data_IF_940844465533
#
_entry.id   IF_940844465533
#
_cell.length_a   1.000
_cell.length_b   1.000
_cell.length_c   1.000
_cell.angle_alpha   90.00
_cell.angle_beta   90.00
_cell.angle_gamma   90.00
#
_symmetry.space_group_name_H-M   'P 1'
#
loop_
_entity.id
_entity.type
_entity.pdbx_description
1 polymer ?
#
# COMPACT_ATOMS: atom_id res chain seq x y z
N UNK A 1 2.71 2.16 39.71
CA UNK A 1 1.30 1.31 38.86
C UNK A 1 1.48 1.32 36.62
N UNK A 2 2.94 1.81 36.42
CA UNK A 2 2.50 2.21 34.70
C UNK A 2 3.06 0.84 34.56
N UNK A 3 4.04 -0.49 34.91
CA UNK A 3 4.55 -1.44 34.14
C UNK A 3 3.95 -2.51 33.72
N UNK A 4 2.66 -3.08 34.56
CA UNK A 4 1.83 -3.97 34.48
C UNK A 4 1.06 -4.12 33.23
N UNK A 5 0.53 -2.43 32.39
CA UNK A 5 -0.15 -2.58 31.67
C UNK A 5 1.07 -3.25 29.96
N UNK A 6 2.02 -2.70 30.35
CA UNK A 6 2.89 -3.31 29.25
C UNK A 6 3.14 -4.25 28.96
N UNK A 7 3.59 -5.38 30.18
CA UNK A 7 3.35 -6.58 30.48
C UNK A 7 2.30 -7.40 29.74
N UNK A 8 1.17 -6.81 30.38
CA UNK A 8 -0.18 -7.33 29.37
C UNK A 8 -0.21 -7.34 28.15
N UNK A 9 -0.29 -5.78 27.65
CA UNK A 9 0.20 -5.45 26.51
C UNK A 9 1.17 -6.61 25.14
N UNK A 10 2.03 -6.86 25.77
CA UNK A 10 3.04 -7.73 25.56
C UNK A 10 2.32 -9.54 25.29
N UNK A 11 1.51 -9.31 26.02
CA UNK A 11 1.23 -10.72 26.35
C UNK A 11 0.24 -11.20 25.14
N UNK A 12 -1.07 -9.76 25.38
CA UNK A 12 -2.19 -9.57 24.71
C UNK A 12 -1.73 -9.67 23.09
N UNK A 13 -0.36 -9.25 22.64
CA UNK A 13 -0.16 -9.32 21.15
C UNK A 13 0.54 -10.77 21.05
N UNK A 14 0.95 -11.49 22.04
CA UNK A 14 2.02 -12.67 22.12
C UNK A 14 0.51 -14.09 21.87
N UNK A 15 -0.61 -13.96 22.09
CA UNK A 15 -2.16 -15.04 22.68
C UNK A 15 -2.57 -14.33 21.28
N UNK A 16 -2.60 -13.33 20.23
CA UNK A 16 -2.84 -13.35 18.84
C UNK A 16 -2.46 -14.83 17.51
N UNK A 17 -3.56 -15.64 17.65
CA UNK A 17 -3.03 -16.43 17.36
C UNK A 17 -2.38 -16.14 15.52
N UNK A 18 -1.57 -17.07 15.33
CA UNK A 18 0.10 -16.69 14.53
C UNK A 18 -0.67 -16.04 13.44
N UNK A 19 -0.24 -14.39 13.60
CA UNK A 19 -0.28 -13.80 12.38
C UNK A 19 -0.36 -14.24 10.94
N UNK A 20 -0.77 -14.71 10.45
CA UNK A 20 -1.05 -16.01 9.36
C UNK A 20 -0.38 -14.46 8.19
N UNK A 21 0.74 -15.05 7.63
CA UNK A 21 1.77 -13.64 7.22
C UNK A 21 1.14 -12.53 6.35
N UNK A 22 0.57 -11.57 6.57
CA UNK A 22 -0.49 -10.48 5.95
C UNK A 22 0.40 -10.51 4.75
N UNK A 23 0.25 -10.91 3.79
CA UNK A 23 0.37 -9.97 2.96
C UNK A 23 0.48 -9.11 2.33
N UNK A 24 1.25 -8.23 2.48
CA UNK A 24 1.05 -6.80 2.34
C UNK A 24 0.26 -7.14 0.79
N UNK A 25 -0.81 -6.65 0.33
CA UNK A 25 -1.60 -6.35 -0.65
C UNK A 25 -0.33 -6.11 -1.87
N UNK A 26 -0.30 -6.67 -2.83
CA UNK A 26 0.86 -6.36 -4.23
C UNK A 26 -0.11 -4.90 -4.49
N UNK A 27 0.18 -4.05 -3.76
CA UNK A 27 -0.22 -3.05 -4.46
C UNK A 27 0.72 -2.44 -5.93
N UNK A 28 -0.04 -1.40 -6.55
CA UNK A 28 0.63 -1.34 -7.93
C UNK A 28 1.08 0.38 -7.27
N UNK A 29 2.49 -0.01 -8.47
CA UNK A 29 2.75 1.90 -8.55
C UNK A 29 1.77 2.29 -9.15
N UNK A 30 0.14 2.09 -9.22
CA UNK A 30 -0.36 3.20 -10.00
C UNK A 30 -1.46 3.12 -8.55
N UNK A 31 -1.75 4.29 -8.46
CA UNK A 31 -2.66 4.86 -7.29
C UNK A 31 -3.84 3.52 -6.88
N UNK A 32 -3.41 3.42 -5.89
CA UNK A 32 -4.83 2.35 -5.38
C UNK A 32 -5.10 1.32 -6.21
N UNK A 33 -4.29 1.03 -7.24
CA UNK A 33 -4.14 -0.42 -8.09
C UNK A 33 -3.54 -1.18 -7.39
N UNK A 34 -4.44 -2.62 -8.00
CA UNK A 34 -3.41 -4.01 -6.98
C UNK A 34 -3.04 -4.76 -8.29
N UNK A 35 -1.61 -4.72 -8.45
CA UNK A 35 -0.73 -5.30 -9.42
C UNK A 35 -1.15 -6.96 -9.45
N UNK A 36 -1.29 -7.94 -8.50
CA UNK A 36 -1.61 -9.11 -8.16
C UNK A 36 -3.08 -9.62 -7.19
N UNK A 37 -4.13 -9.52 -8.14
CA UNK A 37 -5.51 -9.26 -7.13
C UNK A 37 -5.48 -10.44 -6.78
N UNK A 38 -6.60 -10.92 -5.51
CA UNK A 38 -6.54 -11.92 -5.03
C UNK A 38 -7.94 -12.83 -5.40
N UNK A 39 -6.97 -14.32 -5.80
CA UNK A 39 -8.28 -15.18 -5.70
C UNK A 39 -9.39 -15.57 -4.86
N UNK A 40 -8.81 -15.76 -3.73
CA UNK A 40 -9.92 -16.02 -2.34
C UNK A 40 -10.63 -14.57 -1.78
N UNK A 41 -11.70 -14.62 -0.97
CA UNK A 41 -12.15 -14.03 -0.33
C UNK A 41 -10.93 -13.47 0.75
N UNK A 42 -11.06 -12.21 0.49
CA UNK A 42 -9.78 -11.41 1.80
C UNK A 42 -10.48 -10.14 1.81
N UNK A 43 -9.76 -9.60 3.29
CA UNK A 43 -9.79 -8.39 3.87
C UNK A 43 -8.71 -8.11 4.05
N UNK A 44 -7.88 -7.13 3.41
CA UNK A 44 -6.80 -6.58 3.87
C UNK A 44 -6.16 -5.03 4.19
N UNK A 45 -6.08 -5.30 5.50
CA UNK A 45 -5.48 -4.03 6.01
C UNK A 45 -4.29 -3.59 5.82
N UNK A 46 -3.70 -2.72 5.30
CA UNK A 46 -2.06 -2.60 4.88
C UNK A 46 -1.54 -1.04 5.12
N UNK A 47 -0.82 -0.93 5.11
CA UNK A 47 0.42 0.47 5.07
C UNK A 47 0.56 0.43 3.17
N UNK A 48 0.02 1.44 2.43
CA UNK A 48 0.18 0.75 0.93
C UNK A 48 1.16 1.31 0.97
N UNK A 49 1.42 2.66 1.00
CA UNK A 49 3.01 3.71 0.44
C UNK A 49 3.53 4.19 1.56
N UNK A 50 4.52 4.25 1.92
CA UNK A 50 5.34 5.44 2.88
C UNK A 50 6.22 5.65 2.35
N UNK A 51 6.10 6.08 0.94
CA UNK A 51 6.97 6.99 0.18
C UNK A 51 6.99 8.81 0.45
N UNK A 52 8.40 8.94 0.31
CA UNK A 52 8.89 10.24 0.14
C UNK A 52 9.86 10.66 -0.75
N UNK A 53 9.22 12.24 -1.40
CA UNK A 53 9.53 13.11 -2.78
C UNK A 53 10.20 14.36 -2.12
N UNK A 54 10.87 14.08 -2.09
CA UNK A 54 11.66 15.59 -1.64
C UNK A 54 12.62 16.06 -2.94
N UNK A 55 12.53 17.68 -2.77
CA UNK A 55 12.73 18.18 -4.00
C UNK A 55 14.69 18.23 -3.66
N UNK A 56 15.47 17.36 -3.14
CA UNK A 56 16.97 17.55 -2.37
C UNK A 56 17.48 16.13 -3.32
N UNK A 57 18.56 16.50 -3.89
CA UNK A 57 19.53 14.97 -4.82
C UNK A 57 20.36 13.91 -3.54
N UNK A 58 20.75 13.42 -3.92
CA UNK A 58 21.87 12.29 -3.18
C UNK A 58 23.09 13.12 -2.26
N UNK A 59 23.22 14.23 -2.75
CA UNK A 59 24.11 15.21 -2.35
C UNK A 59 23.64 16.58 -1.60
N UNK A 60 22.06 16.13 -1.73
CA UNK A 60 21.89 17.13 -0.83
C UNK A 60 21.30 18.79 -1.73
N UNK A 61 21.55 18.63 -2.75
CA UNK A 61 21.37 20.01 -3.20
C UNK A 61 19.65 19.83 -4.34
N UNK A 62 19.12 21.08 -4.76
CA UNK A 62 17.56 20.71 -5.08
C UNK A 62 18.05 20.54 -7.12
N UNK A 63 17.48 20.04 -6.85
CA UNK A 63 17.06 19.42 -8.28
C UNK A 63 15.77 19.91 -9.55
N UNK A 64 14.87 20.33 -8.55
CA UNK A 64 13.63 20.56 -9.46
C UNK A 64 13.26 21.67 -8.65
N UNK A 65 12.06 22.23 -9.07
CA UNK A 65 11.21 23.80 -9.28
C UNK A 65 10.47 23.32 -8.04
N UNK A 66 10.27 22.14 -7.51
CA UNK A 66 9.35 21.99 -6.44
C UNK A 66 10.15 22.15 -4.80
N UNK A 67 9.21 23.18 -4.31
CA UNK A 67 9.49 23.80 -2.93
C UNK A 67 8.99 23.18 -1.75
N UNK A 68 8.07 21.95 -2.07
CA UNK A 68 7.86 20.90 -1.02
C UNK A 68 8.26 19.43 -0.74
N UNK A 69 8.37 19.21 0.40
CA UNK A 69 8.76 17.40 0.40
C UNK A 69 7.16 16.92 0.42
N UNK A 70 7.05 16.26 0.16
CA UNK A 70 5.92 15.26 0.37
C UNK A 70 5.78 13.60 1.10
N UNK A 71 4.80 13.24 1.73
CA UNK A 71 5.35 11.86 2.16
C UNK A 71 4.16 11.15 1.57
N UNK A 72 4.22 10.18 0.68
CA UNK A 72 2.37 9.69 0.76
C UNK A 72 2.29 8.26 1.60
N UNK A 73 2.19 8.69 2.86
CA UNK A 73 2.09 7.65 3.95
C UNK A 73 0.30 7.63 4.20
N UNK A 74 0.09 6.26 3.18
CA UNK A 74 -1.27 5.78 2.53
C UNK A 74 -1.51 4.25 3.53
N UNK A 75 -2.65 4.50 4.26
CA UNK A 75 -2.97 3.06 4.73
C UNK A 75 -4.24 2.83 3.99
N UNK A 76 -4.31 1.55 3.43
CA UNK A 76 -5.53 0.50 2.94
C UNK A 76 -6.43 -0.18 3.66
N UNK A 77 -7.49 -0.17 3.54
CA UNK A 77 -8.66 -1.06 3.95
C UNK A 77 -8.85 -1.75 2.19
N UNK A 78 -8.72 -3.10 1.88
CA UNK A 78 -8.79 -3.72 0.58
C UNK A 78 -9.59 -4.89 0.74
N UNK A 79 -10.66 -5.44 -0.49
CA UNK A 79 -11.77 -6.47 0.09
C UNK A 79 -11.88 -6.66 -1.43
N UNK A 80 -11.79 -8.31 -1.37
CA UNK A 80 -12.06 -9.82 -2.65
C UNK A 80 -13.25 -10.22 -2.11
N UNK A 81 -14.14 -10.21 -3.03
CA UNK A 81 -14.90 -11.30 -3.11
C UNK A 81 -15.22 -12.05 -4.75
N UNK A 82 -15.39 -13.24 -4.74
CA UNK A 82 -15.34 -13.80 -5.79
C UNK A 82 -17.37 -13.45 -5.83
N UNK A 83 -17.33 -13.99 -7.29
CA UNK A 83 -18.89 -13.22 -7.57
C UNK A 83 -19.82 -14.56 -7.92
N UNK A 84 -20.68 -14.69 -7.07
CA UNK A 84 -21.19 -16.06 -6.97
C UNK A 84 -22.69 -15.87 -8.29
N UNK A 85 -22.79 -15.23 -9.24
CA UNK A 85 -23.15 -15.18 -10.11
C UNK A 85 -22.67 -15.19 -11.66
N UNK A 86 -20.99 -15.10 -11.40
CA UNK A 86 -20.00 -15.06 -12.22
C UNK A 86 -18.96 -16.62 -11.99
N UNK A 87 -18.89 -17.05 -12.10
CA UNK A 87 -18.00 -17.98 -11.82
C UNK A 87 -16.72 -17.91 -11.86
N UNK A 88 -15.88 -17.74 -11.25
CA UNK A 88 -14.55 -17.39 -11.51
C UNK A 88 -14.38 -16.22 -11.99
N UNK A 89 -14.95 -15.39 -11.81
CA UNK A 89 -14.96 -13.90 -11.57
C UNK A 89 -14.71 -13.30 -9.93
N UNK A 90 -13.81 -12.39 -9.77
CA UNK A 90 -13.51 -11.70 -8.29
C UNK A 90 -13.83 -9.93 -8.65
N UNK A 91 -14.56 -9.18 -7.97
CA UNK A 91 -14.28 -8.35 -7.37
C UNK A 91 -13.68 -7.85 -6.37
N UNK A 92 -12.78 -6.61 -6.62
CA UNK A 92 -12.13 -5.95 -6.01
C UNK A 92 -12.01 -4.59 -5.61
N UNK A 93 -12.02 -4.36 -4.35
CA UNK A 93 -12.34 -3.16 -3.94
C UNK A 93 -11.85 -2.37 -3.11
N UNK A 94 -10.42 -1.38 -3.29
CA UNK A 94 -9.49 -0.44 -2.64
C UNK A 94 -9.83 0.93 -1.69
N UNK A 95 -9.77 0.98 -0.50
CA UNK A 95 -9.81 2.42 0.07
C UNK A 95 -8.82 2.36 0.57
N UNK A 96 -8.18 3.99 0.39
CA UNK A 96 -6.92 4.32 1.42
C UNK A 96 -6.48 5.83 1.64
N UNK A 97 -6.14 6.37 2.23
CA UNK A 97 -6.23 7.97 2.69
C UNK A 97 -5.21 7.48 3.62
N UNK A 98 -4.11 8.95 3.46
CA UNK A 98 -3.17 9.42 4.38
C UNK A 98 -2.96 11.04 4.46
N UNK A 99 -2.00 11.36 5.85
CA UNK A 99 -0.94 12.99 5.69
C UNK A 99 -0.37 12.47 3.97
N UNK A 100 -0.31 13.87 3.35
CA UNK A 100 0.40 13.74 2.43
C UNK A 100 2.29 14.42 3.22
N UNK A 101 2.12 15.00 4.56
CA UNK A 101 2.97 15.51 5.25
C UNK A 101 3.93 14.51 5.32
N UNK A 102 5.36 14.73 5.32
CA UNK A 102 6.65 13.72 5.19
C UNK A 102 6.92 13.08 6.68
N UNK A 103 6.14 13.52 7.43
CA UNK A 103 6.49 12.87 8.98
C UNK A 103 6.59 11.19 9.29
N UNK A 104 5.70 10.05 8.53
CA UNK A 104 6.51 9.17 9.32
C UNK A 104 7.42 8.74 8.06
N UNK A 105 7.09 8.94 7.27
CA UNK A 105 8.30 8.36 6.34
C UNK A 105 9.54 9.00 6.12
N UNK A 106 9.94 10.57 6.68
CA UNK A 106 10.90 10.56 7.25
C UNK A 106 11.46 10.53 8.39
N UNK A 107 10.66 9.79 9.61
CA UNK A 107 11.19 9.25 10.86
C UNK A 107 11.56 7.87 9.99
N UNK A 108 11.00 7.08 9.35
CA UNK A 108 11.57 6.05 8.96
C UNK A 108 12.50 5.30 8.48
N UNK A 109 12.87 7.03 7.48
CA UNK A 109 13.93 6.90 6.78
C UNK A 109 14.98 7.55 7.40
N UNK A 110 14.94 9.02 7.77
CA UNK A 110 16.21 9.59 8.53
C UNK A 110 16.23 9.16 10.20
N UNK A 111 15.34 9.04 10.70
CA UNK A 111 15.48 8.54 11.63
C UNK A 111 16.03 7.52 12.43
N UNK A 112 15.15 6.21 11.88
CA UNK A 112 15.49 4.78 11.80
C UNK A 112 16.70 4.18 11.01
N UNK A 113 16.18 4.36 9.80
CA UNK A 113 16.94 3.47 8.24
C UNK A 113 18.49 4.36 8.27
N UNK A 114 18.53 5.72 8.07
CA UNK A 114 19.79 6.67 7.77
C UNK A 114 20.67 6.69 9.55
N UNK A 115 20.09 6.71 10.43
CA UNK A 115 20.91 6.22 11.67
C UNK A 115 21.20 5.29 11.74
N UNK A 116 20.31 4.21 11.74
CA UNK A 116 21.23 2.84 11.74
C UNK A 116 22.41 2.14 10.87
N UNK A 117 22.24 2.88 9.65
CA UNK A 117 23.15 2.68 8.37
C UNK A 117 24.27 3.69 8.40
N UNK A 118 24.42 4.65 9.45
CA UNK A 118 25.40 6.19 9.54
C UNK A 118 25.16 6.66 8.03
N UNK A 119 23.82 6.67 7.20
CA UNK A 119 24.12 7.51 6.32
C UNK A 119 23.38 8.83 6.46
N UNK A 120 23.95 10.05 5.59
CA UNK A 120 23.44 11.41 6.15
C UNK A 120 21.75 11.14 6.08
N UNK A 121 21.31 12.47 7.12
CA UNK A 121 20.36 12.97 6.71
C UNK A 121 19.41 13.52 5.11
N UNK A 122 18.67 12.96 5.01
CA UNK A 122 18.15 13.64 3.19
C UNK A 122 17.25 14.93 3.83
N UNK A 123 17.93 16.41 3.13
CA UNK A 123 17.15 17.72 4.04
C UNK A 123 15.40 17.51 3.69
N UNK A 124 15.35 18.24 4.31
CA UNK A 124 13.47 18.39 3.86
C UNK A 124 13.14 20.35 4.08
N UNK A 125 12.43 20.59 3.02
CA UNK A 125 12.13 21.79 2.44
C UNK A 125 10.68 22.08 3.35
N UNK A 126 9.67 23.09 2.79
CA UNK A 126 8.24 23.26 3.06
C UNK A 126 7.78 21.32 3.09
N UNK A 127 6.56 21.53 3.66
CA UNK A 127 6.05 20.32 3.85
C UNK A 127 4.77 20.74 3.05
N UNK A 128 3.96 19.39 2.25
CA UNK A 128 2.81 19.48 1.80
C UNK A 128 1.98 19.54 3.19
N UNK A 129 1.04 19.99 3.37
CA UNK A 129 0.00 19.93 4.22
C UNK A 129 -1.59 19.50 3.86
N UNK A 130 -1.71 18.39 3.08
CA UNK A 130 -2.80 18.07 2.83
C UNK A 130 -2.73 16.47 3.03
N UNK A 131 -4.35 16.09 3.47
CA UNK A 131 -4.77 14.97 3.36
C UNK A 131 -5.17 14.21 2.00
N UNK A 132 -4.74 12.84 1.54
CA UNK A 132 -5.29 12.22 0.07
C UNK A 132 -5.61 11.29 0.22
N UNK A 133 -6.65 10.67 -0.42
CA UNK A 133 -7.47 9.41 -0.41
C UNK A 133 -7.03 9.04 -1.36
N UNK A 134 -8.09 7.45 -1.70
CA UNK A 134 -8.32 6.74 -2.84
C UNK A 134 -9.28 6.29 -2.56
N UNK A 135 -9.82 5.78 -4.18
CA UNK A 135 -10.92 4.48 -4.01
C UNK A 135 -10.20 3.92 -5.36
N UNK A 136 -10.46 2.20 -5.47
CA UNK A 136 -10.12 1.64 -6.87
C UNK A 136 -11.04 0.30 -6.60
N UNK A 137 -11.51 -0.23 -7.82
CA UNK A 137 -12.34 -1.25 -7.58
C UNK A 137 -11.82 -2.03 -9.50
N UNK A 138 -11.33 -3.00 -8.86
CA UNK A 138 -11.48 -4.07 -10.33
C UNK A 138 -12.19 -5.36 -10.40
N UNK A 139 -12.53 -6.12 -11.75
CA UNK A 139 -12.99 -6.86 -11.96
C UNK A 139 -12.13 -8.10 -12.56
N UNK A 140 -11.77 -8.97 -11.93
CA UNK A 140 -10.68 -9.66 -12.74
C UNK A 140 -11.59 -11.36 -12.91
N UNK A 141 -11.49 -11.93 -13.73
CA UNK A 141 -11.36 -13.63 -14.51
C UNK A 141 -10.23 -14.17 -13.97
N UNK A 142 -10.38 -15.02 -13.39
CA UNK A 142 -9.18 -16.10 -13.18
C UNK A 142 -9.55 -17.43 -13.82
N UNK A 143 -8.22 -18.18 -14.42
CA UNK A 143 -8.85 -19.61 -15.04
C UNK A 143 -7.31 -19.94 -15.36
N UNK A 144 -7.66 -21.24 -15.13
CA UNK A 144 -6.48 -22.61 -15.50
C UNK A 144 -6.31 -22.55 -17.07
N UNK A 145 -5.19 -23.14 -16.96
CA UNK A 145 -5.08 -23.63 -18.37
C UNK A 145 -4.23 -24.95 -18.43
N UNK A 146 -4.36 -25.91 -19.61
CA UNK A 146 -4.15 -27.62 -19.48
C UNK A 146 -3.66 -28.00 -18.16
N UNK A 147 -5.08 -27.87 -17.82
CA UNK A 147 -5.16 -29.21 -16.24
C UNK A 147 -4.93 -28.49 -15.22
N UNK A 148 -4.47 -27.21 -14.73
CA UNK A 148 -3.74 -26.25 -13.55
C UNK A 148 -5.04 -25.74 -13.48
N UNK A 149 -4.70 -25.69 -11.73
CA UNK A 149 -5.64 -24.81 -11.18
C UNK A 149 -5.62 -23.07 -12.04
N UNK A 150 -6.93 -22.80 -11.16
CA UNK A 150 -7.13 -21.08 -11.80
C UNK A 150 -6.34 -20.42 -10.98
N UNK A 151 -5.19 -20.13 -11.99
CA UNK A 151 -3.63 -19.45 -11.63
C UNK A 151 -3.26 -18.57 -12.24
N UNK A 152 -3.94 -18.37 -13.43
CA UNK A 152 -4.18 -17.76 -14.85
C UNK A 152 -5.58 -16.18 -14.66
N UNK A 153 -4.61 -15.09 -14.71
CA UNK A 153 -6.25 -13.69 -14.36
C UNK A 153 -6.04 -12.49 -15.32
N UNK A 154 -7.02 -12.43 -16.03
CA UNK A 154 -7.21 -10.88 -16.31
C UNK A 154 -8.18 -9.99 -16.22
N UNK A 155 -8.04 -8.68 -16.30
CA UNK A 155 -9.15 -7.91 -15.33
C UNK A 155 -9.51 -6.48 -16.26
N UNK A 156 -10.36 -5.65 -15.82
CA UNK A 156 -10.12 -3.88 -15.83
C UNK A 156 -10.91 -3.46 -14.40
N UNK A 157 -10.45 -2.36 -14.53
CA UNK A 157 -10.16 -1.86 -13.50
C UNK A 157 -10.33 -0.37 -13.59
N UNK A 158 -10.78 0.46 -12.84
CA UNK A 158 -10.26 1.74 -12.34
C UNK A 158 -9.78 2.47 -10.98
N UNK A 159 -8.75 3.35 -10.88
CA UNK A 159 -8.63 3.71 -9.70
C UNK A 159 -8.71 5.43 -9.67
N UNK A 160 -9.03 5.61 -8.33
CA UNK A 160 -9.41 7.68 -8.29
C UNK A 160 -8.82 7.99 -7.29
N UNK A 161 -8.64 9.31 -7.06
CA UNK A 161 -8.58 9.88 -5.36
C UNK A 161 -8.23 11.55 -5.79
N UNK A 162 -7.76 12.21 -4.36
CA UNK A 162 -7.56 13.58 -4.53
C UNK A 162 -6.05 13.80 -5.50
N UNK A 163 -5.38 12.87 -6.21
CA UNK A 163 -4.20 13.12 -6.81
C UNK A 163 -4.44 12.86 -8.51
N UNK A 164 -5.11 11.52 -8.81
CA UNK A 164 -5.44 11.41 -10.21
C UNK A 164 -6.58 10.34 -10.78
N UNK A 165 -7.16 10.19 -11.44
CA UNK A 165 -8.11 9.05 -11.96
C UNK A 165 -7.83 8.19 -13.15
N UNK A 166 -7.44 6.91 -13.24
CA UNK A 166 -6.83 6.16 -14.08
C UNK A 166 -7.77 5.02 -14.64
N UNK A 167 -8.09 4.33 -15.72
CA UNK A 167 -8.49 3.24 -15.38
C UNK A 167 -7.68 2.70 -16.28
N UNK A 168 -7.30 0.96 -16.16
CA UNK A 168 -6.45 0.13 -16.25
C UNK A 168 -7.02 -1.11 -16.79
N UNK A 169 -5.94 -2.10 -17.08
CA UNK A 169 -6.24 -3.59 -17.47
C UNK A 169 -4.98 -3.81 -17.00
N UNK A 170 -5.39 -5.57 -16.51
CA UNK A 170 -4.37 -6.34 -15.83
C UNK A 170 -4.34 -7.55 -16.37
N UNK A 171 -3.58 -8.45 -16.63
CA UNK A 171 -3.63 -9.83 -16.63
C UNK A 171 -1.74 -10.21 -15.93
N UNK A 172 -1.73 -11.65 -15.79
CA UNK A 172 -0.76 -12.19 -15.46
C UNK A 172 -0.89 -13.41 -14.67
N UNK A 173 -0.18 -14.24 -14.06
CA UNK A 173 -0.27 -15.73 -13.07
C UNK A 173 0.26 -14.95 -12.13
N UNK A 174 -0.54 -15.96 -10.72
CA UNK A 174 -0.52 -15.96 -9.55
C UNK A 174 -0.76 -17.50 -8.64
N UNK A 175 -0.12 -17.81 -8.09
CA UNK A 175 -0.36 -19.27 -6.94
C UNK A 175 -0.89 -18.98 -5.81
#
# INVERSE_FOLDING_TARGET
MRRRWIVTLAFALWLVPGLALAEAPPHSVHWGAIAFPDHDPTLTFSAALLDRFTEFDGEGKRYNDIQETMGLNFFTLSWTKPLSQLPGWNLNLTAGGGPTRDGPSRFLQNDVVHKFRGLTEVPVGNKREANDFMLSGTMTRWFGMLGTSDVFFAGVGGAGGSLYYEPYVQAGVRR
#
